data_IF_009022471597
#
_entry.id   IF_009022471597
#
_cell.length_a   1.000
_cell.length_b   1.000
_cell.length_c   1.000
_cell.angle_alpha   90.00
_cell.angle_beta   90.00
_cell.angle_gamma   90.00
#
_symmetry.space_group_name_H-M   'P 1'
#
loop_
_entity.id
_entity.type
_entity.pdbx_description
1 polymer ?
#
# COMPACT_ATOMS: atom_id res chain seq x y z
N UNK A 1 22.67 5.97 3.92
CA UNK A 1 21.66 6.13 3.90
C UNK A 1 21.14 5.86 5.04
N UNK A 2 21.40 6.73 6.19
CA UNK A 2 19.90 6.81 7.33
C UNK A 2 19.20 8.01 7.08
N UNK A 3 19.62 8.85 5.64
CA UNK A 3 18.57 9.96 6.01
C UNK A 3 17.70 9.94 4.27
N UNK A 4 16.31 10.16 4.67
CA UNK A 4 15.71 10.47 5.42
C UNK A 4 15.50 8.77 6.07
N UNK A 5 15.10 8.67 7.64
CA UNK A 5 14.85 7.73 8.26
C UNK A 5 13.13 7.18 8.04
N UNK A 6 13.05 6.08 7.69
CA UNK A 6 11.97 5.21 7.33
C UNK A 6 11.13 4.64 8.38
N UNK A 7 12.16 4.20 9.44
CA UNK A 7 11.45 3.56 10.43
C UNK A 7 11.94 4.66 11.35
N UNK A 8 10.86 4.24 12.32
CA UNK A 8 10.96 4.80 13.48
C UNK A 8 12.05 4.97 14.57
N UNK A 9 12.55 6.12 15.01
CA UNK A 9 13.74 6.25 16.15
C UNK A 9 13.45 5.39 17.46
N UNK A 10 12.61 5.37 17.61
CA UNK A 10 11.53 5.17 19.30
C UNK A 10 11.81 3.56 19.08
N UNK A 11 12.49 2.68 19.60
CA UNK A 11 12.35 1.15 19.66
C UNK A 11 10.57 0.69 19.73
N UNK A 12 9.72 0.94 20.78
CA UNK A 12 8.38 0.58 20.88
C UNK A 12 7.78 1.23 19.36
N UNK A 13 8.21 2.05 18.70
CA UNK A 13 7.13 2.62 17.79
C UNK A 13 8.20 1.79 16.69
N UNK A 14 9.12 1.25 16.44
CA UNK A 14 10.07 0.30 15.55
C UNK A 14 9.64 -1.04 15.51
N UNK A 15 9.43 -1.01 16.97
CA UNK A 15 8.70 -2.84 16.73
C UNK A 15 6.94 -2.93 16.26
N UNK A 16 6.34 -1.99 16.38
CA UNK A 16 5.04 -1.81 15.72
C UNK A 16 4.95 -1.86 14.58
N UNK A 17 5.77 -1.32 14.00
CA UNK A 17 5.73 -0.90 12.42
C UNK A 17 6.22 -2.21 11.92
N UNK A 18 7.50 -2.74 12.19
CA UNK A 18 7.75 -4.05 11.63
C UNK A 18 6.46 -5.60 12.23
N UNK A 19 5.83 -4.64 13.44
CA UNK A 19 4.71 -5.86 13.45
C UNK A 19 3.47 -5.81 12.27
N UNK A 20 3.41 -4.30 11.63
CA UNK A 20 2.44 -3.69 11.05
C UNK A 20 2.90 -4.49 9.69
N UNK A 21 4.41 -4.05 9.23
CA UNK A 21 4.65 -5.01 8.03
C UNK A 21 4.38 -6.45 7.79
N UNK A 22 4.96 -7.26 8.77
CA UNK A 22 4.44 -9.00 8.73
C UNK A 22 3.29 -8.74 9.02
N UNK A 23 2.30 -8.33 9.16
CA UNK A 23 0.41 -8.40 8.99
C UNK A 23 0.35 -8.01 7.72
N UNK A 24 0.79 -7.18 6.60
CA UNK A 24 0.35 -6.46 5.77
C UNK A 24 1.20 -7.66 4.37
N UNK A 25 2.25 -8.52 5.04
CA UNK A 25 2.97 -9.30 4.11
C UNK A 25 1.70 -10.51 4.29
N UNK A 26 1.73 -11.24 5.31
CA UNK A 26 0.31 -12.28 5.55
C UNK A 26 -1.02 -11.62 4.66
N UNK A 27 -1.38 -10.89 4.91
CA UNK A 27 -2.94 -10.17 4.82
C UNK A 27 -2.95 -9.83 3.46
N UNK A 28 -1.87 -9.35 2.91
CA UNK A 28 -1.71 -8.13 1.72
C UNK A 28 -0.92 -9.07 0.66
N UNK A 29 0.15 -8.90 1.24
CA UNK A 29 0.89 -9.23 -0.21
C UNK A 29 1.15 -10.90 -0.31
N UNK A 30 1.13 -11.69 0.65
CA UNK A 30 1.00 -13.57 0.10
C UNK A 30 -0.58 -13.26 -1.22
N UNK A 31 -1.32 -12.64 -1.26
CA UNK A 31 -2.31 -12.54 -2.07
C UNK A 31 -2.00 -11.96 -3.55
N UNK A 32 -0.78 -11.49 -4.09
CA UNK A 32 -0.04 -10.96 -4.71
C UNK A 32 0.38 -11.91 -6.05
N UNK A 33 1.39 -13.21 -5.54
CA UNK A 33 1.87 -13.72 -6.66
C UNK A 33 0.49 -14.74 -7.06
N UNK A 34 -0.40 -15.42 -6.67
CA UNK A 34 -1.93 -16.20 -7.06
C UNK A 34 -2.46 -15.03 -8.30
N UNK A 35 -2.30 -13.40 -8.09
CA UNK A 35 -2.63 -12.23 -8.96
C UNK A 35 -2.14 -11.95 -10.22
N UNK A 36 -0.53 -12.00 -9.89
CA UNK A 36 0.51 -12.03 -10.84
C UNK A 36 0.60 -12.89 -11.79
N UNK A 37 0.17 -14.50 -11.06
CA UNK A 37 -0.15 -16.06 -12.36
C UNK A 37 -1.30 -15.92 -12.81
N UNK A 38 -2.02 -15.48 -12.58
CA UNK A 38 -3.41 -15.17 -12.89
C UNK A 38 -3.70 -16.64 -13.11
N UNK A 39 -4.14 -17.23 -11.61
CA UNK A 39 -4.43 -18.77 -11.37
C UNK A 39 -5.61 -18.57 -11.28
N UNK A 40 -6.18 -19.91 -10.96
CA UNK A 40 -7.66 -20.38 -10.68
C UNK A 40 -8.14 -19.71 -8.98
N UNK A 41 -7.21 -19.16 -8.53
CA UNK A 41 -7.30 -18.60 -7.17
C UNK A 41 -6.98 -16.87 -7.21
N UNK A 42 -7.00 -16.22 -8.29
CA UNK A 42 -7.00 -15.09 -8.86
C UNK A 42 -8.44 -14.32 -8.33
N UNK A 43 -9.62 -14.52 -8.21
CA UNK A 43 -10.65 -13.89 -8.28
C UNK A 43 -10.69 -13.87 -6.25
N UNK A 44 -10.36 -14.91 -5.98
CA UNK A 44 -10.11 -15.25 -4.41
C UNK A 44 -9.12 -14.16 -3.74
N UNK A 45 -7.88 -14.05 -4.50
CA UNK A 45 -7.30 -12.94 -4.34
C UNK A 45 -7.51 -11.72 -4.25
N UNK A 46 -7.99 -11.42 -5.02
CA UNK A 46 -8.51 -10.18 -5.53
C UNK A 46 -9.99 -9.54 -4.24
N UNK A 47 -10.79 -10.52 -3.97
CA UNK A 47 -11.42 -10.40 -3.15
C UNK A 47 -10.81 -9.95 -1.87
N UNK A 48 -9.90 -10.82 -0.90
CA UNK A 48 -9.21 -10.67 0.34
C UNK A 48 -8.56 -9.71 0.20
N UNK A 49 -7.81 -9.11 -1.02
CA UNK A 49 -7.18 -7.70 -1.00
C UNK A 49 -8.61 -6.42 -1.06
N UNK A 50 -9.32 -6.81 -1.57
CA UNK A 50 -9.95 -5.61 -1.46
C UNK A 50 -11.25 -5.44 -0.05
N UNK A 51 -11.21 -6.58 0.51
CA UNK A 51 -11.63 -6.47 1.68
C UNK A 51 -10.54 -6.00 2.72
N UNK A 52 -9.36 -6.45 2.87
CA UNK A 52 -8.38 -5.79 3.59
C UNK A 52 -8.44 -3.94 3.13
N UNK A 53 -8.20 -3.60 2.22
CA UNK A 53 -7.89 -2.43 2.01
C UNK A 53 -9.20 -1.92 2.27
N UNK A 54 -10.36 -2.11 1.93
CA UNK A 54 -11.13 -1.39 3.01
C UNK A 54 -11.55 -1.41 3.88
N UNK A 55 -11.38 -2.37 4.81
CA UNK A 55 -11.11 -2.13 6.27
C UNK A 55 -10.07 -1.07 7.07
N UNK A 56 -9.08 -1.17 6.35
CA UNK A 56 -7.90 -0.12 6.30
C UNK A 56 -8.23 1.03 6.47
N UNK A 57 -9.16 1.46 5.68
CA UNK A 57 -9.65 3.00 4.76
C UNK A 57 -9.95 3.96 5.96
N UNK A 58 -10.62 3.51 7.01
CA UNK A 58 -10.55 4.52 7.92
C UNK A 58 -10.01 5.44 8.79
N UNK A 59 -8.96 4.27 8.71
CA UNK A 59 -7.32 4.95 8.94
C UNK A 59 -7.10 6.03 8.47
N UNK A 60 -7.12 6.46 7.93
CA UNK A 60 -6.57 7.67 6.56
C UNK A 60 -7.48 8.92 6.84
N UNK A 61 -8.79 8.20 7.58
CA UNK A 61 -9.16 9.79 7.65
C UNK A 61 -8.48 10.78 8.69
N UNK A 62 -7.96 10.25 10.07
CA UNK A 62 -7.07 11.02 10.96
C UNK A 62 -5.82 11.16 10.42
N UNK A 63 -5.28 9.84 10.18
CA UNK A 63 -3.70 9.78 10.05
C UNK A 63 -3.44 10.29 7.97
N UNK A 64 -2.06 11.30 8.04
CA UNK A 64 -2.07 11.56 6.65
C UNK A 64 -1.12 10.65 5.88
N UNK A 65 -0.78 9.69 7.23
CA UNK A 65 0.65 8.05 6.51
C UNK A 65 0.29 7.11 7.65
N UNK A 66 0.23 5.88 7.08
CA UNK A 66 0.02 4.75 8.26
C UNK A 66 0.54 4.34 9.39
N UNK A 67 1.72 5.65 10.10
CA UNK A 67 2.17 5.62 11.38
C UNK A 67 1.73 6.99 12.06
N UNK A 68 0.37 7.42 11.39
CA UNK A 68 0.02 9.05 11.64
C UNK A 68 0.01 10.23 10.79
N UNK A 69 1.34 11.42 11.08
CA UNK A 69 1.75 12.05 10.10
C UNK A 69 3.17 12.04 9.45
N UNK A 70 4.11 10.84 9.95
CA UNK A 70 5.41 10.90 9.19
C UNK A 70 5.30 9.66 8.23
N UNK A 71 5.89 10.07 7.30
CA UNK A 71 6.17 8.90 6.18
C UNK A 71 7.23 7.86 7.02
N UNK A 72 6.69 6.49 6.16
CA UNK A 72 7.73 5.66 7.18
C UNK A 72 7.53 4.12 5.68
N UNK A 73 8.52 3.56 6.43
CA UNK A 73 8.78 2.17 5.14
C UNK A 73 7.13 1.51 5.42
N UNK A 74 6.00 1.75 5.44
CA UNK A 74 5.04 1.05 5.68
C UNK A 74 4.33 1.73 4.23
N UNK A 75 4.24 3.21 4.30
CA UNK A 75 3.79 3.72 3.62
C UNK A 75 4.68 3.33 1.82
N UNK A 76 5.91 3.13 2.13
CA UNK A 76 6.53 2.90 0.92
C UNK A 76 6.15 1.53 0.53
N UNK A 77 6.23 0.46 1.63
CA UNK A 77 5.31 -0.75 1.31
C UNK A 77 4.31 -1.07 0.40
N UNK A 78 3.00 -0.01 1.05
CA UNK A 78 1.85 -0.47 0.49
C UNK A 78 1.64 -0.05 -0.87
N UNK A 79 2.60 1.20 -1.39
CA UNK A 79 2.37 2.23 -2.82
C UNK A 79 1.99 1.84 -3.63
N UNK A 80 3.25 0.36 -4.37
CA UNK A 80 3.40 -0.30 -5.12
C UNK A 80 2.03 -1.29 -5.61
N UNK A 81 1.68 -1.46 -4.55
CA UNK A 81 -0.11 -2.02 -4.72
C UNK A 81 -1.04 -1.33 -4.98
N UNK A 82 -1.09 0.06 -4.09
CA UNK A 82 -1.99 0.95 -4.71
C UNK A 82 -1.89 1.27 -5.90
N UNK A 83 -0.79 1.42 -6.24
CA UNK A 83 -0.46 1.91 -7.78
C UNK A 83 -1.09 0.59 -9.07
N UNK A 84 -1.02 -0.44 -8.49
CA UNK A 84 -1.28 -1.07 -9.30
C UNK A 84 -3.14 -2.24 -9.47
N UNK A 85 -4.17 -1.35 -8.57
CA UNK A 85 -4.96 -1.79 -8.40
C UNK A 85 -5.98 -2.11 -9.73
N UNK A 86 -5.60 -0.98 -10.53
CA UNK A 86 -6.09 -1.07 -11.83
C UNK A 86 -5.76 -2.19 -12.60
N UNK A 87 -4.66 -2.17 -12.22
CA UNK A 87 -3.61 -3.46 -13.38
C UNK A 87 -4.66 -4.83 -12.85
N UNK A 88 -4.62 -5.06 -11.24
CA UNK A 88 -4.97 -6.23 -10.79
C UNK A 88 -6.39 -6.31 -10.64
N UNK A 89 -6.88 -5.53 -11.47
CA UNK A 89 -8.74 -5.29 -11.45
C UNK A 89 -9.21 -5.48 -10.50
N UNK A 90 -9.05 -4.57 -9.06
CA UNK A 90 -9.16 -4.33 -7.46
C UNK A 90 -10.12 -3.18 -7.60
N UNK A 91 -11.41 -2.90 -7.88
CA UNK A 91 -12.26 -1.97 -7.80
C UNK A 91 -12.74 -1.92 -6.08
N UNK A 92 -12.36 -0.80 -5.81
CA UNK A 92 -12.71 0.08 -4.28
C UNK A 92 -13.88 0.63 -4.45
N UNK A 93 -14.92 0.69 -3.59
CA UNK A 93 -16.29 1.50 -3.53
C UNK A 93 -15.66 2.54 -2.67
N UNK A 94 -16.83 3.75 -2.91
CA UNK A 94 -16.43 5.00 -2.49
C UNK A 94 -16.02 4.87 -0.67
N UNK A 95 -16.21 4.51 0.06
CA UNK A 95 -16.07 4.00 1.48
C UNK A 95 -14.43 3.21 1.31
N UNK A 96 -13.91 3.19 0.67
CA UNK A 96 -12.64 3.57 0.77
C UNK A 96 -11.52 4.80 -0.16
N UNK A 97 -12.52 5.90 -0.31
CA UNK A 97 -11.85 7.14 -0.60
C UNK A 97 -11.05 7.74 0.07
N UNK A 98 -11.29 7.58 1.81
CA UNK A 98 -9.84 7.69 2.30
C UNK A 98 -8.32 7.44 1.82
N UNK A 99 -8.72 6.45 1.75
CA UNK A 99 -7.38 4.91 1.05
C UNK A 99 -7.10 5.98 -0.37
N UNK A 100 -7.88 5.96 -0.96
CA UNK A 100 -7.46 6.59 -2.26
C UNK A 100 -6.69 7.54 -2.34
N UNK A 101 -7.22 8.74 -1.30
CA UNK A 101 -6.56 10.21 -1.06
C UNK A 101 -4.78 9.99 -0.57
N UNK A 102 -5.11 8.97 0.21
CA UNK A 102 -3.70 8.57 0.72
C UNK A 102 -2.24 8.05 -0.13
N UNK A 103 -3.25 7.05 -1.22
CA UNK A 103 -2.26 6.27 -2.35
C UNK A 103 -1.80 7.99 -3.41
N UNK A 104 -2.89 8.68 -3.98
CA UNK A 104 -2.40 10.06 -4.32
C UNK A 104 -1.16 10.78 -3.77
N UNK A 105 -1.49 11.09 -2.40
CA UNK A 105 -0.38 11.70 -1.52
C UNK A 105 0.68 11.30 -2.01
N UNK A 106 1.01 10.20 -1.77
CA UNK A 106 2.21 9.40 -2.05
C UNK A 106 2.73 9.06 -3.38
N UNK A 107 1.80 9.34 -4.39
CA UNK A 107 2.30 9.21 -5.72
C UNK A 107 2.21 10.49 -6.26
N UNK A 108 2.20 11.51 -5.55
CA UNK A 108 2.87 12.74 -5.70
C UNK A 108 4.07 13.10 -5.41
N UNK A 109 4.97 12.10 -4.37
CA UNK A 109 6.18 12.41 -4.31
C UNK A 109 7.22 12.21 -5.13
N UNK A 110 8.00 12.99 -5.40
CA UNK A 110 9.20 12.86 -6.11
C UNK A 110 9.71 11.54 -6.05
N UNK A 111 10.29 11.36 -5.08
CA UNK A 111 10.95 9.42 -4.54
C UNK A 111 10.04 8.71 -5.54
N UNK A 112 8.52 8.84 -4.89
CA UNK A 112 7.75 8.06 -5.72
C UNK A 112 7.84 7.57 -7.45
N UNK A 113 7.88 8.80 -8.17
CA UNK A 113 7.74 9.41 -9.44
C UNK A 113 9.17 9.24 -10.09
N UNK A 114 9.89 8.97 -9.63
CA UNK A 114 11.50 8.76 -9.97
C UNK A 114 11.73 7.44 -9.62
N UNK A 115 11.11 6.74 -9.00
CA UNK A 115 11.33 5.16 -8.57
C UNK A 115 10.59 4.68 -9.66
N UNK A 116 9.65 4.79 -10.14
CA UNK A 116 8.81 4.41 -11.29
C UNK A 116 9.34 4.08 -12.49
N UNK A 117 9.35 2.99 -13.10
CA UNK A 117 9.54 2.13 -14.50
C UNK A 117 8.90 3.17 -15.53
N UNK A 118 9.00 3.08 -17.01
CA UNK A 118 8.22 3.40 -17.83
C UNK A 118 7.16 2.27 -17.70
N UNK A 119 7.51 0.87 -17.40
CA UNK A 119 6.25 0.19 -17.63
C UNK A 119 5.38 0.41 -16.44
N UNK A 120 5.54 0.67 -15.18
CA UNK A 120 4.79 1.07 -14.63
C UNK A 120 4.03 1.91 -14.80
N UNK A 121 4.94 3.03 -15.17
CA UNK A 121 4.11 4.48 -15.91
C UNK A 121 2.59 4.15 -16.55
N UNK A 122 3.00 3.34 -17.20
CA UNK A 122 1.97 2.82 -18.16
C UNK A 122 0.59 2.25 -17.90
N UNK A 123 0.65 1.64 -16.23
CA UNK A 123 -0.28 1.21 -15.90
C UNK A 123 -1.49 1.65 -15.34
N UNK A 124 -1.33 3.39 -15.26
CA UNK A 124 -2.13 3.78 -14.77
C UNK A 124 -2.38 5.45 -16.20
N UNK A 125 -3.43 5.09 -16.99
CA UNK A 125 -4.16 6.08 -18.54
C UNK A 125 -4.75 6.35 -17.66
#
# INVERSE_FOLDING_TARGET
FPHPQLMPADPIMRARARQLLITMEREVFAYIEPLEKNGKTADRARQQIRDRLTEMSPVFVKQKHMLGEEFSMLDVAIAPLLWRLDHYGIELSKTALPLLKYGERIFSRQGFIDALTPSEKAMRK
#
